data_IF_152586594280
#
_entry.id   IF_152586594280
#
_cell.length_a   1.000
_cell.length_b   1.000
_cell.length_c   1.000
_cell.angle_alpha   90.00
_cell.angle_beta   90.00
_cell.angle_gamma   90.00
#
_symmetry.space_group_name_H-M   'P 1'
#
loop_
_entity.id
_entity.type
_entity.pdbx_description
1 polymer ?
#
# COMPACT_ATOMS: atom_id res chain seq x y z
N UNK A 1 -17.66 -1.74 -5.74
CA UNK A 1 -17.93 -1.32 -4.69
C UNK A 1 -16.85 -2.90 -3.98
N UNK A 2 -16.47 -2.06 -2.48
CA UNK A 2 -15.59 -2.81 -1.79
C UNK A 2 -15.62 -4.16 -0.99
N UNK A 3 -15.01 -5.23 -0.84
CA UNK A 3 -15.58 -6.32 0.07
C UNK A 3 -14.86 -6.32 0.65
N UNK A 4 -15.12 -6.69 2.44
CA UNK A 4 -13.90 -7.15 3.22
C UNK A 4 -14.89 -8.19 3.83
N UNK A 5 -14.32 -9.36 4.27
CA UNK A 5 -14.61 -10.88 4.61
C UNK A 5 -13.37 -11.48 5.05
N UNK A 6 -14.42 -12.59 5.88
CA UNK A 6 -13.07 -13.55 6.64
C UNK A 6 -12.86 -13.27 7.63
N UNK A 7 -11.52 -13.11 8.63
CA UNK A 7 -10.75 -12.65 9.20
C UNK A 7 -10.23 -11.17 9.51
N UNK A 8 -10.24 -10.68 8.16
CA UNK A 8 -10.00 -9.25 7.87
C UNK A 8 -10.32 -7.95 8.61
N UNK A 9 -9.55 -7.23 9.20
CA UNK A 9 -9.81 -6.55 10.17
C UNK A 9 -9.31 -5.39 9.47
N UNK A 10 -10.81 -4.24 9.40
CA UNK A 10 -10.54 -2.42 9.09
C UNK A 10 -10.47 -1.99 10.00
N UNK A 11 -9.78 -1.07 10.96
CA UNK A 11 -10.17 -0.24 12.03
C UNK A 11 -9.27 1.29 11.89
N UNK A 12 -9.54 2.41 12.89
CA UNK A 12 -9.42 3.62 12.95
C UNK A 12 -9.97 4.47 12.04
N UNK A 13 -8.89 5.12 11.35
CA UNK A 13 -9.11 5.93 9.79
C UNK A 13 -9.33 5.64 8.96
N UNK A 14 -9.22 4.14 8.93
CA UNK A 14 -8.73 2.96 7.73
C UNK A 14 -9.88 3.34 6.86
N UNK A 15 -9.47 3.89 5.21
CA UNK A 15 -10.23 3.81 4.10
C UNK A 15 -10.15 2.53 3.29
N UNK A 16 -11.19 1.90 2.93
CA UNK A 16 -10.99 0.88 1.68
C UNK A 16 -12.59 1.12 0.60
N UNK A 17 -11.99 0.93 -0.58
CA UNK A 17 -12.72 1.54 -1.27
C UNK A 17 -12.54 1.15 -3.19
N UNK A 18 -13.44 0.76 -4.13
CA UNK A 18 -13.42 1.17 -5.38
C UNK A 18 -13.63 -0.54 -5.22
N UNK A 19 -13.20 -1.40 -6.61
CA UNK A 19 -13.55 -3.41 -6.30
C UNK A 19 -12.52 -3.48 -5.53
N UNK A 20 -12.08 -3.17 -4.40
CA UNK A 20 -10.77 -3.57 -3.50
C UNK A 20 -11.71 -4.60 -3.07
N UNK A 21 -10.76 -6.08 -2.51
CA UNK A 21 -10.86 -7.09 -1.66
C UNK A 21 -9.90 -7.37 -0.72
N UNK A 22 -10.32 -7.30 0.44
CA UNK A 22 -9.77 -7.48 1.52
C UNK A 22 -10.23 -8.46 2.09
N UNK A 23 -9.48 -9.83 2.46
CA UNK A 23 -10.00 -10.51 2.99
C UNK A 23 -8.91 -11.71 4.24
N UNK A 24 -8.94 -13.01 4.38
CA UNK A 24 -7.79 -13.58 5.12
C UNK A 24 -7.77 -12.87 6.09
N UNK A 25 -6.13 -13.04 6.74
CA UNK A 25 -5.56 -12.20 8.21
C UNK A 25 -5.19 -10.74 8.06
N UNK A 26 -6.11 -10.23 6.60
CA UNK A 26 -5.57 -8.85 6.17
C UNK A 26 -6.09 -7.76 7.18
N UNK A 27 -4.87 -6.80 7.80
CA UNK A 27 -5.32 -5.86 9.07
C UNK A 27 -4.84 -5.05 8.27
N UNK A 28 -6.11 -3.98 7.83
CA UNK A 28 -5.69 -2.72 7.32
C UNK A 28 -6.60 -1.64 8.78
N UNK A 29 -5.13 -0.51 9.40
CA UNK A 29 -5.29 0.48 10.37
C UNK A 29 -4.99 1.75 10.51
N UNK A 30 -5.50 2.32 11.25
CA UNK A 30 -4.69 3.69 11.20
C UNK A 30 -5.56 4.79 10.27
N UNK A 31 -4.46 5.50 9.26
CA UNK A 31 -5.35 6.71 8.29
C UNK A 31 -4.47 5.56 6.78
N UNK A 32 -4.59 4.32 7.08
CA UNK A 32 -4.30 3.53 5.57
C UNK A 32 -5.04 3.77 4.57
N UNK A 33 -5.07 3.64 3.72
CA UNK A 33 -5.98 3.98 2.09
C UNK A 33 -5.61 2.89 1.31
N UNK A 34 -6.34 1.93 1.01
CA UNK A 34 -6.73 1.01 0.07
C UNK A 34 -7.88 1.40 -0.92
N UNK A 35 -7.25 0.96 -2.42
CA UNK A 35 -8.28 1.18 -3.17
C UNK A 35 -8.19 0.94 -4.32
N UNK A 36 -9.06 0.78 -5.17
CA UNK A 36 -8.67 0.27 -6.76
C UNK A 36 -9.13 -0.97 -6.80
N UNK A 37 -8.15 -2.20 -7.63
CA UNK A 37 -8.36 -3.44 -8.18
C UNK A 37 -7.60 -4.22 -6.55
N UNK A 38 -7.06 -3.37 -5.93
CA UNK A 38 -6.79 -4.11 -4.30
C UNK A 38 -7.25 -5.52 -3.98
N UNK A 39 -6.42 -6.73 -3.63
CA UNK A 39 -6.40 -7.84 -3.80
C UNK A 39 -5.60 -8.44 -2.71
N UNK A 40 -5.73 -8.30 -0.87
CA UNK A 40 -4.83 -8.32 0.31
C UNK A 40 -5.54 -9.63 0.92
N UNK A 41 -4.97 -10.89 0.95
CA UNK A 41 -5.22 -11.59 1.79
C UNK A 41 -4.34 -12.26 3.07
N UNK A 42 -3.32 -11.32 3.15
CA UNK A 42 -2.49 -11.47 3.99
C UNK A 42 -2.04 -10.35 4.71
N UNK A 43 -1.85 -10.72 6.20
CA UNK A 43 -1.35 -9.05 6.90
C UNK A 43 -0.42 -8.51 6.37
N UNK A 44 0.68 -8.98 5.82
CA UNK A 44 1.62 -8.54 5.53
C UNK A 44 1.46 -7.98 3.93
N UNK A 45 0.71 -8.12 3.28
CA UNK A 45 0.57 -7.52 1.87
C UNK A 45 -0.02 -5.89 1.47
N UNK A 46 -0.67 -5.90 2.87
CA UNK A 46 -0.86 -4.24 3.15
C UNK A 46 -0.31 -3.80 4.50
N UNK A 47 1.09 -2.70 4.37
CA UNK A 47 1.52 -1.91 5.32
C UNK A 47 1.28 -0.43 4.67
N UNK A 48 1.38 0.34 6.39
CA UNK A 48 2.02 1.96 5.70
C UNK A 48 2.93 2.54 6.79
N UNK A 49 3.10 3.35 6.84
CA UNK A 49 4.61 4.48 7.66
C UNK A 49 3.62 5.75 7.35
N UNK A 50 3.61 6.37 8.89
CA UNK A 50 2.97 7.63 8.82
C UNK A 50 3.60 8.85 8.94
N UNK A 51 3.39 9.48 8.89
CA UNK A 51 4.51 11.39 9.22
C UNK A 51 5.11 11.37 7.99
N UNK A 52 4.93 10.76 7.04
CA UNK A 52 5.72 10.25 5.41
C UNK A 52 5.83 11.95 4.41
N UNK A 53 6.86 12.79 4.25
CA UNK A 53 6.48 14.24 3.73
C UNK A 53 6.25 15.38 4.44
N UNK A 54 6.13 16.58 3.65
CA UNK A 54 5.99 17.41 4.19
C UNK A 54 5.33 17.76 4.94
N UNK A 55 3.94 16.91 4.08
CA UNK A 55 2.50 17.31 5.17
C UNK A 55 2.01 16.25 6.33
N UNK A 56 2.93 15.33 6.51
CA UNK A 56 3.17 14.17 7.75
C UNK A 56 2.45 13.15 7.21
N UNK A 57 1.35 12.81 5.97
CA UNK A 57 0.99 12.28 5.26
C UNK A 57 1.26 10.79 5.39
N UNK A 58 -0.13 9.89 5.26
CA UNK A 58 0.46 8.01 5.29
C UNK A 58 0.12 8.20 3.75
N UNK A 59 1.91 7.25 3.57
CA UNK A 59 2.12 6.70 2.74
C UNK A 59 0.97 4.81 3.08
N UNK A 60 0.45 4.21 2.24
CA UNK A 60 0.67 3.33 2.17
C UNK A 60 0.91 2.42 0.83
N UNK A 61 1.25 0.97 0.99
CA UNK A 61 1.56 0.22 0.22
C UNK A 61 0.48 -0.89 0.39
N UNK A 62 0.06 -1.57 -1.03
CA UNK A 62 -0.84 -2.80 -0.74
C UNK A 62 -0.87 -3.22 -2.01
N UNK A 63 -1.51 -4.98 -1.77
CA UNK A 63 -0.91 -5.96 -3.26
C UNK A 63 -2.79 -5.51 -3.77
N UNK A 64 -2.37 -5.42 -5.47
CA UNK A 64 -3.36 -5.66 -6.47
C UNK A 64 -3.26 -6.57 -7.02
N UNK A 65 -3.83 -7.46 -8.36
CA UNK A 65 -3.65 -8.11 -9.28
C UNK A 65 -2.74 -8.12 -9.88
N UNK A 66 -1.76 -6.99 -10.35
CA UNK A 66 -0.92 -6.74 -10.85
C UNK A 66 0.52 -6.14 -10.30
N UNK A 67 0.08 -6.46 -8.84
CA UNK A 67 1.91 -6.05 -8.59
C UNK A 67 1.18 -5.06 -7.26
N UNK A 68 2.69 -4.23 -6.58
CA UNK A 68 2.27 -3.34 -5.13
C UNK A 68 1.74 -2.25 -5.73
N UNK A 69 0.54 -1.53 -4.95
CA UNK A 69 0.32 0.11 -5.42
C UNK A 69 1.00 0.59 -4.21
N UNK A 70 0.98 1.83 -4.20
CA UNK A 70 1.31 3.01 -3.31
C UNK A 70 0.63 3.91 -3.26
N UNK A 71 0.03 4.25 -2.03
CA UNK A 71 -0.93 5.31 -2.00
C UNK A 71 -0.46 6.55 -0.89
N UNK A 72 -0.46 7.82 -1.55
CA UNK A 72 0.35 8.65 -0.95
C UNK A 72 -0.06 10.02 -1.08
N UNK A 73 -1.03 10.90 -0.25
CA UNK A 73 -1.74 11.92 -0.85
C UNK A 73 -2.53 11.65 -1.92
N UNK A 74 -2.41 12.69 -3.00
CA UNK A 74 -3.14 12.69 -4.23
C UNK A 74 -2.30 11.36 -5.17
N UNK A 75 -1.40 10.78 -5.07
CA UNK A 75 -0.46 9.72 -5.57
C UNK A 75 -1.02 8.49 -5.65
N UNK A 76 -1.02 7.47 -6.64
CA UNK A 76 -1.53 6.18 -6.51
C UNK A 76 -1.14 5.94 -8.08
N UNK A 77 -0.28 4.85 -7.37
CA UNK A 77 1.33 3.86 -8.93
C UNK A 77 1.56 3.37 -8.15
N UNK A 78 2.28 2.46 -9.14
CA UNK A 78 3.17 1.51 -8.58
C UNK A 78 4.40 1.97 -7.89
N UNK A 79 5.26 1.01 -7.39
CA UNK A 79 6.67 1.64 -6.50
C UNK A 79 7.49 1.70 -7.56
N UNK A 80 7.60 1.43 -8.61
CA UNK A 80 8.24 2.38 -9.40
C UNK A 80 8.27 3.66 -10.18
N UNK A 81 6.35 3.48 -10.77
CA UNK A 81 6.09 5.29 -10.71
C UNK A 81 6.39 5.85 -9.69
N UNK A 82 6.28 5.61 -8.60
CA UNK A 82 6.53 6.56 -6.98
C UNK A 82 7.56 7.22 -6.87
N UNK A 83 8.96 5.70 -7.28
CA UNK A 83 10.16 6.13 -7.34
C UNK A 83 10.35 7.22 -8.66
N UNK A 84 10.33 6.78 -9.72
CA UNK A 84 9.84 8.13 -10.13
C UNK A 84 9.23 9.98 -10.57
N UNK A 85 8.20 9.40 -9.51
CA UNK A 85 7.74 10.83 -9.53
C UNK A 85 8.45 11.60 -8.26
N UNK A 86 9.09 10.53 -7.23
CA UNK A 86 10.11 11.47 -6.09
C UNK A 86 10.77 12.17 -6.90
N UNK A 87 11.78 11.08 -7.50
CA UNK A 87 13.23 11.97 -8.47
C UNK A 87 12.63 12.93 -9.39
N UNK A 88 11.74 13.25 -9.52
CA UNK A 88 11.43 14.42 -10.48
C UNK A 88 11.19 15.48 -9.35
N UNK A 89 10.19 15.09 -8.49
CA UNK A 89 9.80 16.31 -7.58
C UNK A 89 10.42 16.77 -5.93
N UNK A 90 11.53 15.83 -5.74
CA UNK A 90 12.57 16.14 -4.82
C UNK A 90 13.59 15.96 -4.95
N UNK A 91 14.45 16.77 -4.70
CA UNK A 91 16.07 17.07 -4.67
C UNK A 91 16.81 16.70 -3.55
N UNK A 92 17.95 16.19 -3.62
CA UNK A 92 18.30 15.80 -1.93
C UNK A 92 18.19 16.66 -0.77
N UNK A 93 16.46 16.90 -0.62
CA UNK A 93 16.14 17.26 0.52
C UNK A 93 15.61 15.71 1.56
N UNK A 94 16.18 16.59 2.97
CA UNK A 94 15.50 15.44 3.76
C UNK A 94 14.52 14.29 3.21
N UNK A 95 13.02 15.08 3.09
CA UNK A 95 12.21 14.17 2.35
C UNK A 95 12.16 13.13 1.43
N UNK A 96 13.24 14.06 0.24
CA UNK A 96 13.92 13.03 -0.63
C UNK A 96 14.35 11.85 -0.47
N UNK A 97 15.41 12.01 0.86
CA UNK A 97 16.24 10.87 1.32
C UNK A 97 15.03 9.89 2.05
N UNK A 98 14.50 10.45 2.73
CA UNK A 98 12.73 9.67 3.54
C UNK A 98 12.30 8.54 2.80
N UNK A 99 11.63 9.45 1.54
CA UNK A 99 11.27 8.49 0.16
C UNK A 99 12.00 7.52 -0.27
N UNK A 100 13.24 7.60 -0.77
CA UNK A 100 14.44 6.60 -1.04
C UNK A 100 14.50 5.79 -0.26
N UNK A 101 14.60 6.04 1.23
CA UNK A 101 14.50 5.12 2.04
C UNK A 101 13.57 3.80 2.43
N UNK A 102 12.57 4.78 1.86
CA UNK A 102 10.83 4.17 2.36
C UNK A 102 10.87 3.06 1.23
N UNK A 103 11.12 3.62 -0.26
CA UNK A 103 11.43 2.99 -1.46
C UNK A 103 11.89 1.68 -1.25
N UNK A 104 13.20 1.40 -0.98
CA UNK A 104 13.84 0.55 -0.77
C UNK A 104 13.47 -0.63 -0.01
N UNK A 105 12.72 -0.18 1.72
CA UNK A 105 11.99 -0.58 1.95
C UNK A 105 11.05 -1.73 2.39
N UNK A 106 10.15 -0.87 0.82
CA UNK A 106 8.61 -1.44 -0.10
C UNK A 106 9.26 -2.01 -0.51
N UNK A 107 10.50 -2.09 -1.39
CA UNK A 107 10.80 -3.14 -2.14
C UNK A 107 11.30 -4.44 -1.91
N UNK A 108 11.88 -4.59 -0.77
CA UNK A 108 12.08 -5.53 0.00
C UNK A 108 10.68 -6.61 0.49
N UNK A 109 10.06 -5.45 0.97
CA UNK A 109 8.90 -6.67 1.55
C UNK A 109 8.14 -6.85 0.33
N UNK A 110 7.72 -5.88 -0.72
CA UNK A 110 7.25 -6.80 -1.84
C UNK A 110 7.90 -7.57 -2.45
N UNK A 111 9.03 -7.78 -2.39
CA UNK A 111 10.06 -8.65 -3.16
C UNK A 111 9.40 -10.64 -1.95
N UNK A 112 9.61 -10.35 -0.83
CA UNK A 112 9.16 -10.94 0.01
C UNK A 112 7.64 -11.73 -0.30
N UNK A 113 6.48 -10.91 -0.55
CA UNK A 113 4.84 -11.64 -0.93
C UNK A 113 5.18 -12.72 -1.25
N UNK A 114 4.32 -14.12 -0.53
CA UNK A 114 4.05 -14.98 -1.50
C UNK A 114 3.47 -15.23 -3.31
N UNK A 115 3.91 -15.77 -3.71
CA UNK A 115 3.06 -16.07 -5.25
C UNK A 115 1.85 -16.15 -4.85
N UNK A 116 0.71 -16.07 -5.72
CA UNK A 116 -0.62 -16.37 -5.78
C UNK A 116 -1.12 -17.71 -5.71
N UNK A 117 -1.83 -18.16 -4.40
CA UNK A 117 -2.25 -19.44 -4.23
C UNK A 117 -3.67 -19.12 -5.52
N UNK A 118 -3.71 -20.28 -6.27
CA UNK A 118 -5.21 -20.28 -7.12
C UNK A 118 -6.20 -20.10 -6.66
N UNK A 119 -6.76 -20.47 -5.44
CA UNK A 119 -7.99 -21.11 -4.90
C UNK A 119 -8.42 -19.86 -3.95
N UNK A 120 -7.61 -18.24 -3.60
CA UNK A 120 -8.23 -17.55 -3.41
C UNK A 120 -9.91 -16.74 -3.85
N UNK A 121 -10.37 -17.13 -5.17
CA UNK A 121 -10.86 -16.99 -6.09
C UNK A 121 -12.74 -17.26 -5.89
N UNK A 122 -12.55 -18.34 -4.91
CA UNK A 122 -14.14 -18.57 -4.60
C UNK A 122 -14.90 -18.07 -3.49
#
# INVERSE_FOLDING_TARGET
DAWVYGDARVSGDARVSGDARVSGDAWVSGDARVSGDAWVYGNAEVFWFSHVGSEGGTLTVFRTRDGALVNRGCFTGTVDEFAAAVERRHSDSQHGMEYRALIEMIRIRVASWPERQTEDAA
#
